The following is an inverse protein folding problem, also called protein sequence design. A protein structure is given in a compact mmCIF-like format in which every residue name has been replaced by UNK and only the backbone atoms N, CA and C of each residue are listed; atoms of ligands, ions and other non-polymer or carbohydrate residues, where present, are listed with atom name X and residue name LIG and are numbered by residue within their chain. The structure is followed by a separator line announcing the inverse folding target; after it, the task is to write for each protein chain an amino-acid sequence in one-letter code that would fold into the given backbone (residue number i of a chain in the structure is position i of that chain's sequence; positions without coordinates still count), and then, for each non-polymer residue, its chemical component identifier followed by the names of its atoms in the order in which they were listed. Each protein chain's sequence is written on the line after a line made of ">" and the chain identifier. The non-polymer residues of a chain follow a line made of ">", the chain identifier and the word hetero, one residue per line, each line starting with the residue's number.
data_IF_831284640946
#
_entry.id   IF_831284640946
#
_cell.length_a   1.000
_cell.length_b   1.000
_cell.length_c   1.000
_cell.angle_alpha   90.00
_cell.angle_beta   90.00
_cell.angle_gamma   90.00
#
_symmetry.space_group_name_H-M   'P 1'
#
loop_
_entity.id
_entity.type
_entity.pdbx_description
1 polymer ?
#
# COMPACT_ATOMS: atom_id res chain seq x y z
N UNK A 1 0.32 -2.20 6.11
CA UNK A 1 1.27 -1.48 5.36
C UNK A 1 2.20 -2.43 5.39
N UNK A 2 2.98 -2.49 3.77
CA UNK A 2 4.10 -3.41 3.70
C UNK A 2 5.29 -2.50 4.41
N UNK A 3 6.35 -3.16 5.44
CA UNK A 3 7.07 -2.00 6.20
C UNK A 3 8.70 -2.19 6.27
N UNK A 4 9.13 -3.14 5.09
CA UNK A 4 10.46 -3.34 4.81
C UNK A 4 11.07 -3.50 3.45
N UNK A 5 9.85 -2.78 2.78
CA UNK A 5 10.43 -2.96 1.12
C UNK A 5 9.57 -1.51 0.69
N UNK A 6 9.48 -1.40 -0.93
CA UNK A 6 8.38 -0.91 -0.96
C UNK A 6 9.70 0.71 -2.23
N UNK A 7 9.04 2.10 -1.74
CA UNK A 7 9.16 3.20 -2.10
C UNK A 7 10.01 4.01 -1.13
N UNK A 8 10.35 3.37 0.30
CA UNK A 8 11.39 3.26 0.72
C UNK A 8 12.70 2.95 1.18
N UNK A 9 13.55 3.21 0.30
CA UNK A 9 14.72 2.58 -0.02
C UNK A 9 15.60 3.73 -0.32
N UNK A 10 16.98 2.99 0.21
CA UNK A 10 18.48 4.11 -0.34
C UNK A 10 19.19 3.89 -1.34
N UNK A 11 18.09 2.70 -2.09
CA UNK A 11 18.90 2.58 -3.92
C UNK A 11 18.87 3.34 -4.76
N UNK A 12 19.53 3.80 -4.93
CA UNK A 12 19.43 4.57 -5.92
C UNK A 12 20.99 5.76 -5.75
N UNK A 13 21.03 6.95 -6.31
CA UNK A 13 22.33 8.11 -6.07
C UNK A 13 22.46 9.24 -6.61
N UNK A 14 23.24 10.21 -6.55
CA UNK A 14 23.22 11.24 -7.11
C UNK A 14 24.65 11.71 -8.50
N UNK A 15 24.24 12.08 -9.32
CA UNK A 15 25.23 11.74 -10.21
C UNK A 15 25.42 13.76 -10.62
N UNK A 16 26.78 13.61 -11.00
CA UNK A 16 27.13 15.60 -11.06
C UNK A 16 26.58 16.59 -10.21
N UNK A 17 26.89 15.78 -8.46
CA UNK A 17 26.43 17.14 -7.79
C UNK A 17 26.48 18.35 -7.73
N UNK A 18 25.89 18.92 -7.42
CA UNK A 18 25.92 20.51 -7.29
C UNK A 18 26.25 21.29 -8.98
N UNK A 19 26.19 20.34 -10.17
CA UNK A 19 26.11 21.20 -11.34
C UNK A 19 25.03 21.54 -12.11
N UNK A 20 24.40 21.92 -13.12
CA UNK A 20 23.30 21.89 -14.16
C UNK A 20 23.03 20.64 -14.33
N UNK A 21 23.64 19.60 -14.43
CA UNK A 21 24.15 18.30 -15.12
C UNK A 21 23.48 17.25 -13.97
N UNK A 22 22.97 17.70 -13.05
CA UNK A 22 22.60 16.94 -11.88
C UNK A 22 21.69 16.17 -12.13
N UNK A 23 21.67 14.26 -11.58
CA UNK A 23 21.21 13.52 -12.04
C UNK A 23 20.53 12.94 -10.67
N UNK A 24 19.38 12.56 -10.16
CA UNK A 24 19.25 11.86 -9.03
C UNK A 24 18.31 10.30 -9.50
N UNK A 25 18.98 9.25 -8.88
CA UNK A 25 17.98 7.95 -8.63
C UNK A 25 17.85 7.57 -7.54
N UNK A 26 16.47 7.13 -7.83
CA UNK A 26 15.97 6.07 -6.66
C UNK A 26 14.72 5.41 -7.05
N UNK A 27 15.04 4.37 -6.53
CA UNK A 27 14.38 2.93 -6.89
C UNK A 27 13.97 2.70 -6.03
N UNK A 28 12.76 1.94 -6.40
CA UNK A 28 11.39 1.41 -5.58
C UNK A 28 12.00 -0.40 -5.69
N UNK A 29 12.31 -0.92 -4.55
CA UNK A 29 12.50 -2.11 -4.50
C UNK A 29 11.07 -3.26 -3.63
N UNK A 30 10.87 -4.00 -4.61
CA UNK A 30 9.61 -4.75 -4.10
C UNK A 30 10.42 -6.35 -4.49
N UNK A 31 9.95 -6.89 -3.47
CA UNK A 31 10.84 -8.45 -3.37
C UNK A 31 9.21 -9.47 -3.13
N UNK A 32 9.33 -10.57 -3.99
CA UNK A 32 8.16 -11.91 -3.94
C UNK A 32 7.77 -12.17 -2.65
N UNK A 33 8.77 -12.03 -1.62
CA UNK A 33 8.88 -12.51 -0.31
C UNK A 33 8.08 -11.39 0.91
N UNK A 34 8.58 -10.26 0.50
CA UNK A 34 8.02 -8.97 1.14
C UNK A 34 6.41 -9.14 0.68
N UNK A 35 6.25 -8.51 -0.39
CA UNK A 35 4.51 -8.23 -1.13
C UNK A 35 3.75 -9.94 -0.26
N UNK A 36 4.10 -10.75 -0.62
CA UNK A 36 3.48 -11.80 -0.68
C UNK A 36 3.24 -12.23 1.10
N UNK A 37 4.12 -11.72 2.13
CA UNK A 37 4.23 -11.60 3.27
C UNK A 37 3.02 -10.97 4.13
N UNK A 38 2.86 -9.53 3.38
CA UNK A 38 2.40 -8.32 4.09
C UNK A 38 0.73 -8.91 3.37
N UNK A 39 0.62 -9.34 2.34
CA UNK A 39 -0.50 -9.71 1.52
C UNK A 39 -1.33 -10.69 2.22
N UNK A 40 -0.68 -11.53 2.83
CA UNK A 40 -1.25 -13.03 3.66
C UNK A 40 -1.35 -12.48 4.68
N UNK A 41 -0.84 -11.93 5.70
CA UNK A 41 -1.57 -10.83 6.73
C UNK A 41 -2.81 -10.70 6.58
N UNK A 42 -2.95 -8.99 5.74
CA UNK A 42 -3.58 -8.62 4.92
C UNK A 42 -5.20 -9.72 4.98
N UNK A 43 -4.81 -10.38 3.77
CA UNK A 43 -5.89 -11.64 3.74
C UNK A 43 -6.87 -12.25 5.13
N UNK A 44 -5.38 -12.79 5.76
CA UNK A 44 -6.05 -13.64 6.91
C UNK A 44 -6.50 -12.53 8.07
N UNK A 45 -6.17 -11.38 8.75
CA UNK A 45 -7.04 -10.22 9.08
C UNK A 45 -7.92 -9.75 8.30
N UNK A 46 -8.61 -9.92 7.20
CA UNK A 46 -9.93 -9.48 6.33
C UNK A 46 -10.27 -10.90 6.70
N UNK A 47 -10.12 -12.19 6.17
CA UNK A 47 -10.79 -13.36 6.97
C UNK A 47 -11.61 -13.27 8.24
N UNK A 48 -10.57 -12.96 9.42
CA UNK A 48 -10.99 -12.95 10.66
C UNK A 48 -12.04 -11.40 10.85
N UNK A 49 -12.48 -10.80 9.93
CA UNK A 49 -13.57 -9.56 10.41
C UNK A 49 -14.48 -10.09 9.81
N UNK A 50 -16.22 -9.78 10.12
CA UNK A 50 -16.76 -9.87 10.01
C UNK A 50 -17.25 -9.58 8.48
N UNK A 51 -17.08 -8.60 8.00
CA UNK A 51 -16.72 -8.08 6.60
C UNK A 51 -16.53 -8.51 5.55
N UNK A 52 -15.36 -9.48 5.78
CA UNK A 52 -14.38 -10.13 4.86
C UNK A 52 -13.85 -9.60 3.77
N UNK A 53 -13.56 -8.20 3.91
CA UNK A 53 -13.29 -6.95 2.89
C UNK A 53 -11.44 -6.93 2.98
N UNK A 54 -11.23 -7.18 1.68
CA UNK A 54 -9.63 -6.37 1.61
C UNK A 54 -9.64 -5.37 0.31
N UNK A 55 -9.14 -4.48 0.44
CA UNK A 55 -8.96 -3.42 -0.33
C UNK A 55 -7.82 -3.08 -0.71
N UNK A 56 -6.89 -3.16 -2.12
CA UNK A 56 -5.70 -3.41 -2.30
C UNK A 56 -5.21 -1.42 -2.70
N UNK A 57 -4.37 -0.84 -2.33
CA UNK A 57 -4.28 0.42 -2.69
C UNK A 57 -3.07 0.40 -3.85
N UNK A 58 -2.72 0.61 -5.28
CA UNK A 58 -2.05 0.31 -5.80
C UNK A 58 -2.00 1.86 -6.82
N UNK A 59 -0.92 2.00 -7.97
CA UNK A 59 -0.78 2.70 -8.64
C UNK A 59 -0.86 2.57 -10.11
N UNK A 60 -0.75 0.97 -10.79
CA UNK A 60 -0.50 0.34 -11.96
C UNK A 60 -0.55 0.87 -13.06
N UNK A 61 -1.63 2.16 -13.21
CA UNK A 61 -1.49 2.89 -14.36
C UNK A 61 -0.32 3.97 -14.72
N UNK A 62 0.60 4.50 -13.26
CA UNK A 62 1.44 5.27 -13.34
C UNK A 62 3.04 4.90 -13.22
N UNK A 63 2.64 4.05 -11.80
CA UNK A 63 4.55 3.01 -12.29
C UNK A 63 4.28 1.69 -12.66
N UNK A 64 5.05 1.77 -13.57
CA UNK A 64 4.28 0.89 -14.76
C UNK A 64 4.89 -0.79 -14.52
N UNK A 65 5.69 -0.97 -13.64
CA UNK A 65 6.50 -2.17 -13.21
C UNK A 65 6.44 -2.62 -12.01
N UNK A 66 6.87 -1.74 -10.86
CA UNK A 66 6.43 -2.26 -9.23
C UNK A 66 4.84 -2.33 -9.18
N UNK A 67 3.64 -1.33 -9.56
CA UNK A 67 2.26 -1.44 -9.10
C UNK A 67 1.82 -2.76 -10.01
N UNK A 68 1.73 -2.86 -11.77
CA UNK A 68 1.19 -3.93 -11.98
C UNK A 68 1.76 -5.39 -11.30
N UNK A 69 2.52 -5.52 -10.73
CA UNK A 69 3.52 -6.78 -10.09
C UNK A 69 2.63 -6.88 -8.76
N UNK A 70 2.56 -5.88 -7.38
CA UNK A 70 1.40 -5.97 -7.01
C UNK A 70 -0.23 -6.39 -6.94
N UNK A 71 0.14 -6.05 -8.07
CA UNK A 71 -1.51 -6.32 -8.80
C UNK A 71 -1.60 -7.39 -8.59
N UNK A 72 -0.27 -8.32 -9.39
CA UNK A 72 -0.60 -9.87 -9.93
C UNK A 72 -0.11 -10.43 -8.59
N UNK A 73 0.55 -10.02 -7.67
CA UNK A 73 0.61 -10.42 -6.63
C UNK A 73 -0.83 -11.00 -5.54
N UNK A 74 -1.39 -9.51 -5.21
CA UNK A 74 -2.72 -9.65 -5.06
C UNK A 74 -3.67 -10.51 -5.44
N UNK A 75 -3.71 -10.82 -6.93
CA UNK A 75 -4.40 -11.74 -7.54
C UNK A 75 -4.20 -13.05 -7.00
N UNK A 76 -3.04 -13.54 -7.44
CA UNK A 76 -2.56 -14.91 -6.73
C UNK A 76 -2.58 -14.80 -5.21
N UNK A 77 -2.68 -14.09 -4.57
CA UNK A 77 -3.11 -14.10 -3.38
C UNK A 77 -4.89 -14.56 -2.87
N UNK A 78 -5.53 -13.98 -3.30
CA UNK A 78 -6.91 -13.99 -3.34
C UNK A 78 -7.06 -15.17 -3.48
N UNK A 79 -6.73 -15.95 -4.95
CA UNK A 79 -7.16 -17.20 -5.06
C UNK A 79 -6.78 -18.16 -3.94
N UNK A 80 -6.05 -18.16 -2.91
CA UNK A 80 -6.04 -18.98 -1.54
C UNK A 80 -7.16 -18.21 -0.30
N UNK A 81 -7.84 -17.02 -0.46
CA UNK A 81 -8.85 -17.15 0.32
C UNK A 81 -10.47 -16.86 -0.12
N UNK A 82 -10.77 -17.37 -1.01
CA UNK A 82 -12.66 -17.33 -1.98
C UNK A 82 -13.10 -16.67 -1.04
N UNK A 83 -13.26 -16.73 0.53
CA UNK A 83 -14.47 -16.04 1.72
C UNK A 83 -13.78 -14.59 1.32
N UNK A 84 -12.68 -13.80 1.25
CA UNK A 84 -12.33 -12.69 1.34
C UNK A 84 -13.04 -11.71 -0.46
N UNK A 85 -13.72 -11.02 -0.43
CA UNK A 85 -13.94 -9.72 -1.08
C UNK A 85 -13.14 -8.69 -1.28
N UNK A 86 -12.39 -8.89 -2.79
CA UNK A 86 -11.71 -7.30 -2.85
C UNK A 86 -11.87 -6.67 -3.99
N UNK A 87 -11.41 -5.86 -3.47
CA UNK A 87 -11.33 -4.48 -4.32
C UNK A 87 -9.93 -3.64 -4.13
N UNK A 88 -9.68 -2.89 -5.57
CA UNK A 88 -8.15 -2.39 -5.95
C UNK A 88 -8.94 -1.06 -5.99
N UNK A 89 -7.63 0.09 -5.91
CA UNK A 89 -7.68 1.58 -6.12
C UNK A 89 -6.89 2.15 -6.49
N UNK A 90 -6.90 2.85 -7.54
CA UNK A 90 -5.35 3.96 -7.38
C UNK A 90 -5.42 4.57 -5.88
N UNK A 91 -4.59 5.11 -5.88
CA UNK A 91 -3.95 5.66 -4.12
C UNK A 91 -4.80 7.01 -4.32
N UNK A 92 -5.10 7.88 -5.62
CA UNK A 92 -5.32 9.10 -5.65
C UNK A 92 -6.77 9.25 -5.07
N UNK A 93 -7.74 8.25 -6.23
CA UNK A 93 -9.33 7.77 -6.14
C UNK A 93 -9.65 7.36 -4.67
N UNK A 94 -8.56 6.62 -4.14
CA UNK A 94 -8.42 5.75 -2.80
C UNK A 94 -8.45 6.72 -1.65
N UNK A 95 -7.62 7.99 -1.70
CA UNK A 95 -7.56 8.73 -0.63
C UNK A 95 -8.62 9.68 -0.53
N UNK A 96 -9.39 9.76 -1.97
CA UNK A 96 -10.76 10.75 -2.00
C UNK A 96 -11.89 9.98 -1.77
N UNK A 97 -11.88 8.59 -1.50
CA UNK A 97 -12.82 7.69 -1.34
C UNK A 97 -13.15 7.52 0.35
N UNK A 98 -11.63 7.90 1.12
CA UNK A 98 -11.14 8.43 2.42
C UNK A 98 -11.81 9.45 2.85
N UNK A 99 -12.12 10.33 2.27
CA UNK A 99 -13.08 11.34 2.76
C UNK A 99 -14.13 11.13 2.31
N UNK A 100 -14.55 10.88 1.31
CA UNK A 100 -16.23 10.95 0.82
C UNK A 100 -16.99 9.52 1.92
N UNK A 101 -16.35 8.95 1.29
CA UNK A 101 -16.81 7.19 1.90
C UNK A 101 -16.14 6.21 2.96
N UNK A 102 -15.67 6.76 3.89
CA UNK A 102 -14.50 5.79 5.00
C UNK A 102 -15.53 4.75 5.18
N UNK A 103 -16.53 4.52 5.57
CA UNK A 103 -17.57 3.44 5.80
C UNK A 103 -17.14 1.94 4.65
N UNK A 104 -17.24 2.17 3.58
CA UNK A 104 -16.76 1.07 2.56
C UNK A 104 -15.51 0.68 2.79
N UNK A 105 -14.71 0.95 3.63
CA UNK A 105 -13.43 0.02 3.53
C UNK A 105 -13.42 -0.92 5.37
N UNK A 106 -12.99 -1.97 4.90
CA UNK A 106 -12.68 -2.79 6.23
C UNK A 106 -11.32 -2.92 6.72
N UNK A 107 -10.46 -3.73 5.42
CA UNK A 107 -8.82 -3.86 5.59
C UNK A 107 -7.96 -3.82 4.37
N UNK A 108 -7.20 -2.28 4.74
CA UNK A 108 -6.80 -1.58 3.53
C UNK A 108 -5.00 -1.94 3.38
N UNK A 109 -4.65 -2.86 2.14
CA UNK A 109 -3.36 -3.47 1.91
C UNK A 109 -2.83 -2.26 1.08
N UNK A 110 -1.96 -1.97 1.28
CA UNK A 110 -1.05 -1.09 0.75
C UNK A 110 0.97 -1.07 0.72
N UNK A 111 1.67 -0.27 0.03
CA UNK A 111 2.78 -0.52 -0.07
C UNK A 111 3.29 0.13 1.31
N UNK A 112 4.40 0.44 1.31
CA UNK A 112 5.32 1.35 2.82
C UNK A 112 4.62 2.77 1.97
N UNK A 113 4.91 3.56 0.97
CA UNK A 113 4.37 4.82 1.29
C UNK A 113 3.26 5.05 1.09
N UNK A 114 2.31 4.41 0.45
CA UNK A 114 1.09 4.25 0.09
C UNK A 114 0.38 4.14 1.51
N UNK A 115 0.70 3.31 2.55
CA UNK A 115 0.26 2.83 3.47
C UNK A 115 0.49 3.93 4.32
N UNK A 116 2.03 4.80 4.23
CA UNK A 116 2.02 5.79 5.41
C UNK A 116 0.90 7.07 4.95
N UNK A 117 0.98 7.27 3.95
CA UNK A 117 -0.51 8.17 3.56
C UNK A 117 -1.74 8.07 4.02
N UNK A 118 -1.87 7.07 3.98
CA UNK A 118 -3.52 6.17 4.24
C UNK A 118 -4.03 6.02 6.32
N UNK A 119 -2.43 6.13 6.39
CA UNK A 119 -2.48 5.72 7.85
C UNK A 119 -2.31 6.94 8.61
N UNK A 120 -2.35 8.41 7.71
CA UNK A 120 -2.41 9.82 8.64
C UNK A 120 -3.77 10.31 8.13
N UNK A 121 -4.30 10.15 6.66
CA UNK A 121 -5.64 10.70 6.27
C UNK A 121 -6.70 9.63 7.05
N UNK A 122 -6.56 8.19 6.97
CA UNK A 122 -7.62 7.68 8.02
C UNK A 122 -8.21 8.49 8.86
N UNK A 123 -7.00 8.67 10.14
CA UNK A 123 -6.93 9.42 11.44
C UNK A 123 -7.44 10.42 11.36
N UNK A 124 -7.24 11.50 10.29
CA UNK A 124 -7.14 12.79 9.93
C UNK A 124 -8.89 13.09 9.65
N UNK A 125 -9.44 12.00 8.80
CA UNK A 125 -11.00 11.83 8.44
C UNK A 125 -11.66 11.60 9.72
N UNK A 126 -10.97 11.01 10.76
CA UNK A 126 -11.90 10.84 12.57
C UNK A 126 -11.72 12.02 13.18
N UNK A 127 -10.83 13.16 13.15
CA UNK A 127 -11.01 14.31 13.83
C UNK A 127 -9.44 14.35 14.38
N UNK A 128 -8.46 12.92 14.51
CA UNK A 128 -7.52 13.71 15.03
C UNK A 128 -6.63 12.69 14.77
N UNK A 129 -4.62 12.48 14.25
CA UNK A 129 -3.80 11.47 14.05
C UNK A 129 -3.50 11.32 15.75
N UNK A 130 -3.13 11.82 16.38
CA UNK A 130 -3.01 12.24 18.17
C UNK A 130 -3.47 10.36 18.62
N UNK A 131 -4.61 10.33 18.11
CA UNK A 131 -5.23 9.22 18.64
C UNK A 131 -5.33 7.33 18.26
N UNK A 132 -4.21 8.02 17.23
CA UNK A 132 -3.94 6.19 15.91
C UNK A 132 -2.91 5.76 16.37
N UNK A 133 -3.27 4.24 16.54
CA UNK A 133 -2.12 3.33 17.32
C UNK A 133 -1.21 2.31 15.94
N UNK A 134 0.29 2.41 15.83
CA UNK A 134 0.19 2.06 14.72
C UNK A 134 1.19 0.49 15.70
N UNK A 135 1.57 -1.15 15.03
CA UNK A 135 2.25 -2.29 15.45
C UNK A 135 3.05 -2.13 14.16
N UNK A 136 4.24 -2.45 14.88
CA UNK A 136 5.52 -3.08 13.82
C UNK A 136 5.32 -4.67 14.78
N UNK A 137 5.15 -5.22 13.57
CA UNK A 137 4.86 -7.30 14.03
C UNK A 137 6.01 -7.93 13.09
#
# INVERSE_FOLDING_TARGET
>A
RENTEGEYSSVGGRMYAGTEREIVLQETVMSRVGVDRVLRFAFELAASRPRSKLTSATKSNGIAIAMPYWDERVEAMAAQFPGVSVDKFHIDILCAHFVQRPQAFDVVVASNLFGDILSDLGPACTGTIAVAPSANL
#
